data_IF_855636785031
#
_entry.id   IF_855636785031
#
_cell.length_a   1.000
_cell.length_b   1.000
_cell.length_c   1.000
_cell.angle_alpha   90.00
_cell.angle_beta   90.00
_cell.angle_gamma   90.00
#
_symmetry.space_group_name_H-M   'P 1'
#
loop_
_entity.id
_entity.type
_entity.pdbx_description
1 polymer ?
#
# COMPACT_ATOMS: atom_id res chain seq x y z
N UNK A 1 107.39 13.38 22.25
CA UNK A 1 106.21 13.35 23.38
C UNK A 1 105.84 14.73 22.67
N UNK A 2 104.50 15.10 23.03
CA UNK A 2 103.74 16.55 23.15
C UNK A 2 103.82 17.15 21.64
N UNK A 3 102.07 17.69 21.43
CA UNK A 3 100.94 17.87 21.39
C UNK A 3 100.47 18.68 20.13
N UNK A 4 99.36 17.72 19.88
CA UNK A 4 98.16 18.75 19.14
C UNK A 4 97.64 19.54 19.91
N UNK A 5 97.95 20.71 18.67
CA UNK A 5 96.31 21.76 18.70
C UNK A 5 94.58 21.22 17.84
N UNK A 6 93.91 21.44 17.56
CA UNK A 6 92.51 20.99 17.09
C UNK A 6 92.08 22.12 16.40
N UNK A 7 91.48 21.56 14.98
CA UNK A 7 90.79 22.74 14.35
C UNK A 7 89.44 22.95 14.43
N UNK A 8 88.50 23.30 14.73
CA UNK A 8 87.36 23.49 15.18
C UNK A 8 86.42 23.36 13.65
N UNK A 9 85.55 21.80 13.09
CA UNK A 9 84.56 22.39 12.44
C UNK A 9 83.23 22.52 13.28
N UNK A 10 82.45 23.34 12.83
CA UNK A 10 81.06 23.33 13.51
C UNK A 10 79.80 22.92 12.63
N UNK A 11 78.87 22.33 13.61
CA UNK A 11 78.09 21.12 13.32
C UNK A 11 76.81 22.72 12.90
N UNK A 12 76.53 22.62 11.48
CA UNK A 12 76.19 23.25 11.19
C UNK A 12 74.62 22.32 11.18
N UNK A 13 73.83 22.08 11.73
CA UNK A 13 72.78 21.37 11.47
C UNK A 13 71.72 21.77 11.03
N UNK A 14 71.60 21.09 9.28
CA UNK A 14 71.17 21.73 7.95
C UNK A 14 69.29 21.97 8.80
N UNK A 15 68.85 23.14 8.12
CA UNK A 15 68.21 23.67 8.56
C UNK A 15 67.02 23.07 7.74
N UNK A 16 67.03 22.02 6.80
CA UNK A 16 66.07 21.45 6.25
C UNK A 16 66.47 20.26 6.82
N UNK A 17 66.60 19.74 8.31
CA UNK A 17 66.50 18.33 8.90
C UNK A 17 65.61 18.92 10.24
N UNK A 18 65.30 19.98 10.06
CA UNK A 18 64.66 20.75 11.26
C UNK A 18 62.94 21.03 10.93
N UNK A 19 63.18 21.31 9.64
CA UNK A 19 61.98 21.66 8.56
C UNK A 19 61.31 20.28 8.64
N UNK A 20 62.01 19.27 8.17
CA UNK A 20 61.60 18.10 7.91
C UNK A 20 60.56 17.56 9.21
N UNK A 21 61.62 17.57 10.34
CA UNK A 21 60.57 17.36 11.83
C UNK A 21 59.82 17.99 12.52
N UNK A 22 59.85 18.85 11.94
CA UNK A 22 58.43 19.49 12.36
C UNK A 22 57.20 19.69 11.33
N UNK A 23 57.52 19.55 9.80
CA UNK A 23 56.46 18.36 9.41
C UNK A 23 55.86 17.04 9.31
N UNK A 24 57.00 16.18 10.07
CA UNK A 24 56.72 15.05 10.32
C UNK A 24 55.67 14.84 11.65
N UNK A 25 55.89 15.86 12.51
CA UNK A 25 55.66 16.01 13.92
C UNK A 25 54.16 16.36 14.00
N UNK A 26 53.86 17.37 12.29
CA UNK A 26 52.58 18.21 12.42
C UNK A 26 51.82 16.97 11.76
N UNK A 27 52.29 16.45 10.76
CA UNK A 27 51.53 15.18 10.09
C UNK A 27 51.17 13.63 11.24
N UNK A 28 52.02 13.51 12.41
CA UNK A 28 51.98 12.80 13.56
C UNK A 28 50.97 13.30 14.27
N UNK A 29 50.31 14.96 14.61
CA UNK A 29 49.61 15.24 15.38
C UNK A 29 48.31 15.12 14.53
N UNK A 30 47.98 15.07 13.15
CA UNK A 30 46.76 15.64 12.22
C UNK A 30 46.64 13.88 11.91
N UNK A 31 47.08 12.98 11.92
CA UNK A 31 46.84 11.53 11.92
C UNK A 31 46.64 10.98 13.30
N UNK A 32 47.03 11.96 14.88
CA UNK A 32 46.16 11.07 15.55
C UNK A 32 44.86 11.83 16.53
N UNK A 33 44.64 13.20 15.44
CA UNK A 33 43.46 13.65 15.46
C UNK A 33 42.23 13.39 14.15
N UNK A 34 43.00 12.46 13.32
CA UNK A 34 41.84 11.53 12.69
C UNK A 34 41.63 10.12 13.43
N UNK A 35 41.68 9.64 14.96
CA UNK A 35 41.26 8.23 15.33
C UNK A 35 40.62 8.64 16.10
N UNK A 36 39.49 9.38 16.34
CA UNK A 36 38.15 9.45 16.88
C UNK A 36 37.16 8.41 17.07
N UNK A 37 37.87 7.48 17.32
CA UNK A 37 36.59 6.46 17.55
C UNK A 37 35.32 6.56 17.69
N UNK A 38 34.55 6.71 16.58
CA UNK A 38 33.49 6.26 16.85
C UNK A 38 32.99 5.23 17.58
N UNK A 39 32.26 5.33 19.25
CA UNK A 39 31.94 4.72 19.64
C UNK A 39 31.20 4.03 19.06
N UNK A 40 30.76 3.22 18.44
CA UNK A 40 29.61 2.40 18.06
C UNK A 40 29.15 1.63 18.96
N UNK A 41 28.04 2.53 19.17
CA UNK A 41 27.40 1.85 20.25
C UNK A 41 26.40 0.75 19.71
N UNK A 42 26.86 -0.83 19.64
CA UNK A 42 26.46 -1.71 19.34
C UNK A 42 24.59 -1.50 20.71
N UNK A 43 23.70 -0.86 20.02
CA UNK A 43 22.30 -1.22 20.14
C UNK A 43 22.36 -2.81 20.42
N UNK A 44 22.07 -3.44 21.60
CA UNK A 44 21.78 -4.94 20.92
C UNK A 44 21.17 -5.03 20.83
N UNK A 45 20.42 -5.80 19.63
CA UNK A 45 19.01 -5.83 19.33
C UNK A 45 18.57 -6.73 20.83
N UNK A 46 17.07 -5.48 20.71
CA UNK A 46 16.66 -6.18 22.19
C UNK A 46 15.37 -7.28 21.70
N UNK A 47 15.90 -8.44 22.27
CA UNK A 47 14.64 -9.25 21.51
C UNK A 47 13.59 -9.30 22.22
N UNK A 48 12.66 -9.01 21.18
CA UNK A 48 10.89 -8.75 21.25
C UNK A 48 10.53 -9.62 22.31
N UNK A 49 9.75 -8.91 23.48
CA UNK A 49 9.15 -9.68 24.27
C UNK A 49 7.35 -10.13 24.05
N UNK A 50 7.50 -11.62 24.44
CA UNK A 50 5.98 -11.43 23.98
C UNK A 50 5.45 -11.16 25.14
N UNK A 51 4.27 -10.48 24.95
CA UNK A 51 3.36 -10.26 26.15
C UNK A 51 1.84 -11.00 25.71
N UNK A 52 1.57 -11.50 26.80
CA UNK A 52 -0.01 -12.99 26.64
C UNK A 52 -0.70 -12.20 27.17
N UNK A 53 -1.79 -12.23 26.36
CA UNK A 53 -3.26 -11.41 27.05
C UNK A 53 -4.55 -12.99 26.51
N UNK A 54 -5.04 -13.20 27.89
CA UNK A 54 -4.92 -12.30 28.40
C UNK A 54 -4.16 -12.65 30.12
N UNK A 55 -3.06 -13.78 29.93
CA UNK A 55 -2.87 -14.26 30.91
C UNK A 55 -1.22 -13.46 31.46
N UNK A 56 -1.09 -12.18 30.74
CA UNK A 56 0.17 -11.89 31.83
C UNK A 56 -0.60 -9.95 31.74
N UNK A 57 -1.53 -9.46 30.99
CA UNK A 57 -2.07 -8.66 31.21
C UNK A 57 -4.01 -8.56 30.61
N UNK A 58 -4.25 -8.79 31.37
CA UNK A 58 -6.20 -8.51 31.75
C UNK A 58 -6.92 -7.77 30.35
N UNK A 59 -6.18 -7.11 29.63
CA UNK A 59 -6.74 -6.14 28.91
C UNK A 59 -5.41 -6.01 27.71
N UNK A 60 -5.92 -5.77 25.86
CA UNK A 60 -4.72 -6.03 25.25
C UNK A 60 -4.33 -4.33 25.29
N UNK A 61 -5.16 -3.32 25.64
CA UNK A 61 -4.30 -2.14 25.76
C UNK A 61 -3.32 -1.84 27.17
N UNK A 62 -3.40 -2.52 28.22
CA UNK A 62 -2.83 -2.75 29.39
C UNK A 62 -1.21 -3.41 28.62
N UNK A 63 -1.46 -4.48 27.85
CA UNK A 63 -0.21 -5.19 27.08
C UNK A 63 0.72 -4.10 26.21
N UNK A 64 -0.48 -2.98 24.98
CA UNK A 64 -0.02 -2.46 24.81
C UNK A 64 0.85 -1.15 25.15
N UNK A 65 0.38 -0.67 26.36
CA UNK A 65 0.84 0.29 27.27
C UNK A 65 2.26 -0.15 27.88
N UNK A 66 2.57 -1.56 28.67
CA UNK A 66 3.98 -2.06 28.98
C UNK A 66 4.73 -2.32 27.60
N UNK A 67 4.01 -2.45 26.97
CA UNK A 67 4.97 -3.08 25.57
C UNK A 67 6.60 -2.06 24.93
N UNK A 68 7.28 -2.54 24.83
CA UNK A 68 8.30 -1.78 24.33
C UNK A 68 8.06 -2.10 22.50
N UNK A 69 8.90 -0.85 21.91
CA UNK A 69 8.78 -0.85 20.77
C UNK A 69 9.60 -2.29 20.26
N UNK A 70 9.12 -2.87 19.41
CA UNK A 70 9.36 -3.90 18.46
C UNK A 70 8.33 -5.63 19.26
N UNK A 71 7.91 -5.58 20.60
CA UNK A 71 7.43 -6.41 21.12
C UNK A 71 5.92 -6.98 20.49
N UNK A 72 5.75 -8.09 20.81
CA UNK A 72 4.64 -8.96 20.44
C UNK A 72 3.50 -9.02 21.45
N UNK A 73 2.63 -8.88 21.32
CA UNK A 73 1.04 -8.53 22.04
C UNK A 73 0.97 -10.34 21.32
N UNK A 74 0.73 -11.11 22.21
CA UNK A 74 0.14 -12.24 21.45
C UNK A 74 -2.00 -12.51 22.37
N UNK A 75 -2.41 -12.44 21.82
CA UNK A 75 -3.78 -12.46 22.11
C UNK A 75 -4.63 -13.94 21.90
N UNK A 76 -4.36 -14.29 22.77
CA UNK A 76 -5.27 -15.67 23.22
C UNK A 76 -6.86 -15.84 22.75
N UNK A 77 -7.41 -16.13 21.94
CA UNK A 77 -8.96 -16.33 21.25
C UNK A 77 -9.92 -15.93 22.81
N UNK A 78 -10.55 -15.11 22.69
CA UNK A 78 -11.81 -14.57 23.01
C UNK A 78 -12.53 -13.04 22.30
N UNK A 79 -13.45 -12.51 23.31
CA UNK A 79 -13.74 -11.29 22.73
C UNK A 79 -13.47 -10.35 24.18
N UNK A 80 -12.70 -9.29 23.30
CA UNK A 80 -11.98 -7.88 24.07
C UNK A 80 -13.00 -6.70 23.33
N UNK A 81 -13.69 -6.24 24.64
CA UNK A 81 -14.48 -5.01 24.46
C UNK A 81 -13.72 -3.60 24.57
N UNK A 82 -13.06 -3.23 23.98
CA UNK A 82 -11.90 -2.27 23.83
C UNK A 82 -11.98 -1.16 22.75
N UNK A 83 -11.72 -0.19 23.02
CA UNK A 83 -10.85 1.00 21.72
C UNK A 83 -9.89 1.32 21.86
N UNK A 84 -8.41 0.88 20.83
CA UNK A 84 -7.48 0.59 21.55
C UNK A 84 -6.81 1.88 21.10
N UNK A 85 -5.55 2.36 21.06
CA UNK A 85 -4.70 3.28 20.53
C UNK A 85 -3.50 2.92 20.66
N UNK A 86 -2.64 2.70 19.60
CA UNK A 86 -1.40 1.73 19.05
C UNK A 86 -0.77 3.10 18.41
N UNK A 87 0.53 3.63 19.94
CA UNK A 87 1.21 4.70 19.72
C UNK A 87 2.57 4.36 20.12
N UNK A 88 2.49 3.47 19.63
CA UNK A 88 3.90 2.10 19.37
C UNK A 88 4.06 1.28 18.22
N UNK A 89 5.21 1.35 18.02
CA UNK A 89 5.65 0.22 16.99
C UNK A 89 5.84 -1.30 17.61
N UNK A 90 4.46 -1.85 17.23
CA UNK A 90 4.03 -3.41 17.98
C UNK A 90 3.63 -4.19 17.54
N UNK A 91 3.69 -5.63 17.56
CA UNK A 91 3.10 -7.04 16.70
C UNK A 91 1.44 -7.03 17.44
N UNK A 92 0.58 -6.71 17.39
CA UNK A 92 -0.64 -7.19 17.64
C UNK A 92 -1.14 -8.60 17.09
N UNK A 93 -0.99 -10.17 17.66
CA UNK A 93 -1.15 -11.11 16.65
C UNK A 93 -1.68 -12.03 17.45
N UNK A 94 -3.45 -12.50 16.82
CA UNK A 94 -4.11 -14.05 17.55
C UNK A 94 -2.98 -14.71 17.85
N UNK A 95 -3.05 -15.86 18.83
CA UNK A 95 -2.12 -17.04 18.80
C UNK A 95 -2.71 -17.97 18.28
N UNK A 96 -3.44 -18.13 17.45
CA UNK A 96 -4.24 -19.20 16.15
C UNK A 96 -4.87 -18.05 15.58
N UNK A 97 -5.33 -18.42 14.21
CA UNK A 97 -6.09 -17.67 13.36
C UNK A 97 -6.04 -18.26 11.85
N UNK A 98 -6.97 -18.19 11.13
CA UNK A 98 -7.57 -19.00 10.12
C UNK A 98 -6.79 -18.30 8.78
N UNK A 99 -5.91 -18.73 8.03
CA UNK A 99 -5.06 -18.35 6.84
C UNK A 99 -5.89 -18.64 5.65
N UNK A 100 -6.89 -19.10 5.70
CA UNK A 100 -7.72 -19.57 4.48
C UNK A 100 -8.79 -19.11 4.44
N UNK A 101 -9.34 -18.91 5.91
CA UNK A 101 -10.54 -18.27 6.16
C UNK A 101 -10.81 -17.17 7.42
N UNK A 102 -9.97 -15.98 7.59
CA UNK A 102 -10.25 -15.27 8.67
C UNK A 102 -11.40 -14.79 8.92
N UNK A 103 -12.57 -14.60 8.72
CA UNK A 103 -14.03 -15.05 9.26
C UNK A 103 -13.66 -15.95 10.55
N UNK A 104 -12.97 -17.04 10.67
CA UNK A 104 -12.85 -17.63 11.69
C UNK A 104 -12.57 -17.70 13.27
N UNK A 105 -11.60 -16.10 12.43
CA UNK A 105 -10.61 -16.02 13.89
C UNK A 105 -11.16 -15.62 15.60
N UNK A 106 -10.69 -16.50 16.12
CA UNK A 106 -10.92 -16.37 17.57
C UNK A 106 -10.78 -15.17 18.55
N UNK A 107 -9.90 -14.42 18.02
CA UNK A 107 -9.60 -13.10 18.72
C UNK A 107 -10.78 -11.72 17.92
N UNK A 108 -11.78 -11.56 19.07
CA UNK A 108 -12.52 -10.43 18.39
C UNK A 108 -12.38 -9.22 19.61
N UNK A 109 -11.93 -7.97 18.77
CA UNK A 109 -11.67 -6.88 19.14
C UNK A 109 -13.16 -6.11 18.77
N UNK A 110 -13.98 -5.60 19.72
CA UNK A 110 -15.62 -5.36 20.01
C UNK A 110 -15.36 -3.88 19.90
N UNK A 111 -15.29 -2.72 19.42
CA UNK A 111 -15.53 -1.84 19.87
C UNK A 111 -16.80 -0.90 20.46
N UNK A 112 -17.63 -1.68 20.63
CA UNK A 112 -19.08 -1.12 21.13
C UNK A 112 -19.73 0.00 20.74
N UNK A 113 -19.54 0.32 19.43
CA UNK A 113 -20.43 1.45 18.42
C UNK A 113 -19.31 2.96 18.80
N UNK A 114 -17.26 3.10 19.21
CA UNK A 114 -16.81 3.43 18.41
C UNK A 114 -15.68 3.32 17.97
N UNK A 115 -14.92 3.61 17.42
CA UNK A 115 -13.39 3.47 16.57
C UNK A 115 -12.33 2.34 17.58
N UNK A 116 -12.64 1.68 16.64
CA UNK A 116 -11.85 0.26 17.59
C UNK A 116 -10.53 0.35 17.78
N UNK A 117 -9.87 0.77 16.59
CA UNK A 117 -8.15 1.13 16.70
C UNK A 117 -7.83 2.21 16.05
N UNK A 118 -7.26 2.80 16.60
CA UNK A 118 -6.73 4.21 16.76
C UNK A 118 -5.11 4.10 16.56
N UNK A 119 -4.67 4.47 15.36
CA UNK A 119 -3.48 4.41 14.97
C UNK A 119 -2.76 6.33 14.49
N UNK A 120 -2.21 6.82 15.78
CA UNK A 120 -2.24 8.15 15.81
C UNK A 120 -0.64 8.56 14.76
N UNK A 121 -0.48 9.68 14.74
CA UNK A 121 0.79 10.57 13.93
C UNK A 121 2.10 9.98 14.30
N UNK A 122 2.81 9.64 13.26
CA UNK A 122 4.47 9.52 13.50
C UNK A 122 4.65 8.25 14.43
N UNK A 123 3.95 7.58 14.48
CA UNK A 123 4.55 6.43 15.08
C UNK A 123 5.55 5.32 14.24
N UNK A 124 6.57 5.34 15.28
CA UNK A 124 8.16 5.13 14.36
C UNK A 124 7.77 3.67 13.69
N UNK A 125 8.48 2.88 13.02
CA UNK A 125 8.00 2.03 12.13
C UNK A 125 7.90 0.69 12.34
N UNK A 126 7.06 -0.02 12.20
CA UNK A 126 6.09 -1.40 12.53
C UNK A 126 5.18 -1.48 13.28
N UNK A 127 4.12 -1.10 12.93
CA UNK A 127 2.63 -1.70 13.61
C UNK A 127 2.29 -3.10 12.73
N UNK A 128 2.02 -4.05 13.32
CA UNK A 128 1.71 -4.93 12.50
C UNK A 128 0.44 -5.54 13.38
N UNK A 129 -0.73 -5.65 12.14
CA UNK A 129 -1.83 -6.76 12.60
C UNK A 129 -1.70 -7.60 12.28
N UNK A 130 -2.35 -8.88 13.00
CA UNK A 130 -2.42 -10.28 12.67
C UNK A 130 -3.52 -10.93 13.28
N UNK A 131 -3.90 -11.53 12.05
CA UNK A 131 -5.08 -12.83 12.32
C UNK A 131 -6.41 -12.26 13.47
N UNK A 132 -6.99 -11.10 13.47
CA UNK A 132 -7.98 -10.32 14.24
C UNK A 132 -9.22 -10.36 13.68
N UNK A 133 -10.31 -10.83 13.96
CA UNK A 133 -11.63 -10.05 14.19
C UNK A 133 -11.76 -8.28 14.63
N UNK A 134 -12.06 -7.56 14.26
CA UNK A 134 -12.13 -6.12 14.37
C UNK A 134 -13.75 -5.45 13.64
N UNK A 135 -14.58 -5.73 14.53
CA UNK A 135 -15.70 -4.85 14.66
C UNK A 135 -16.38 -4.31 15.44
N UNK A 136 -17.88 -3.48 15.22
CA UNK A 136 -18.83 -2.68 16.04
C UNK A 136 -17.58 -1.46 15.89
N UNK A 137 -16.96 -1.07 14.99
CA UNK A 137 -16.78 0.44 15.40
C UNK A 137 -18.21 1.72 14.57
N UNK A 138 -18.32 2.24 15.75
CA UNK A 138 -19.52 3.04 15.04
C UNK A 138 -18.85 4.07 14.25
N UNK A 139 -17.67 4.18 14.43
CA UNK A 139 -17.04 5.25 12.92
C UNK A 139 -16.62 4.00 12.03
N UNK A 140 -14.98 4.29 12.83
CA UNK A 140 -14.01 3.32 11.76
C UNK A 140 -13.67 1.97 12.61
N UNK A 141 -13.51 0.50 11.82
CA UNK A 141 -12.86 -0.40 12.05
C UNK A 141 -11.32 0.17 12.61
N UNK A 142 -10.89 0.52 12.09
CA UNK A 142 -9.17 1.11 11.90
C UNK A 142 -9.08 2.44 11.42
N UNK A 143 -9.35 3.81 12.31
CA UNK A 143 -8.21 4.78 12.14
C UNK A 143 -6.95 4.79 11.73
N UNK A 144 -6.04 5.48 11.18
CA UNK A 144 -5.01 5.42 10.86
C UNK A 144 -4.09 6.83 10.00
N UNK A 145 -3.30 7.19 10.97
CA UNK A 145 -2.35 8.40 10.25
C UNK A 145 -1.17 7.92 10.29
N UNK A 146 -0.59 6.81 10.62
CA UNK A 146 0.34 5.86 10.01
C UNK A 146 0.40 4.82 9.49
N UNK A 147 1.55 4.12 9.43
CA UNK A 147 1.64 3.35 7.96
C UNK A 147 2.04 1.89 8.96
N UNK A 148 1.11 1.18 8.35
CA UNK A 148 0.86 -0.04 9.10
C UNK A 148 1.10 -1.57 8.27
N UNK A 149 0.91 -2.77 8.60
CA UNK A 149 1.03 -4.04 8.12
C UNK A 149 -0.31 -4.50 8.60
N UNK A 150 -1.49 -5.20 7.98
CA UNK A 150 -2.60 -6.01 8.63
C UNK A 150 -2.65 -7.10 7.74
N UNK A 151 -2.89 -7.94 8.58
CA UNK A 151 -3.29 -9.82 7.38
C UNK A 151 -3.83 -10.56 8.09
N UNK A 152 -4.40 -11.17 7.49
CA UNK A 152 -5.02 -12.53 7.64
C UNK A 152 -6.17 -11.88 8.94
N UNK A 153 -6.75 -10.53 8.77
CA UNK A 153 -7.59 -10.26 9.86
C UNK A 153 -9.22 -10.26 8.66
N UNK A 154 -10.32 -10.09 10.22
CA UNK A 154 -11.64 -10.22 9.11
C UNK A 154 -12.13 -8.91 10.04
N UNK A 155 -12.59 -8.00 9.19
CA UNK A 155 -13.00 -6.63 9.49
C UNK A 155 -14.98 -6.65 9.11
N UNK A 156 -15.65 -6.25 9.78
CA UNK A 156 -16.78 -5.91 9.51
C UNK A 156 -17.85 -4.86 10.99
N UNK A 157 -19.06 -4.76 10.25
CA UNK A 157 -19.60 -3.89 11.22
C UNK A 157 -19.02 -2.44 11.70
N UNK A 158 -18.87 -1.48 10.95
CA UNK A 158 -18.31 -0.24 11.29
C UNK A 158 -18.41 0.95 9.86
N UNK A 159 -18.82 2.11 9.98
CA UNK A 159 -18.86 3.00 8.99
C UNK A 159 -17.86 2.63 7.98
N UNK A 160 -16.61 2.85 8.34
CA UNK A 160 -15.27 2.39 7.24
C UNK A 160 -14.50 1.25 7.86
N UNK A 161 -14.51 0.77 7.42
CA UNK A 161 -13.64 -0.59 7.99
C UNK A 161 -12.05 -0.31 8.44
N UNK A 162 -11.49 0.72 7.48
CA UNK A 162 -10.36 0.56 8.14
C UNK A 162 -10.00 2.50 6.95
N UNK A 163 -10.45 3.76 7.94
CA UNK A 163 -9.69 4.64 7.54
C UNK A 163 -8.15 5.46 7.58
N UNK A 164 -7.49 4.94 6.22
CA UNK A 164 -6.27 5.56 6.36
C UNK A 164 -6.29 6.82 5.51
N UNK A 165 -6.38 7.47 6.91
CA UNK A 165 -5.72 9.20 6.69
C UNK A 165 -4.74 9.97 6.29
N UNK A 166 -4.50 11.16 6.44
CA UNK A 166 -3.27 11.80 5.98
C UNK A 166 -1.98 10.96 6.69
N UNK A 167 -1.08 10.54 6.19
CA UNK A 167 0.65 9.54 6.43
C UNK A 167 0.60 8.00 6.89
N UNK A 168 -1.25 7.78 6.62
CA UNK A 168 -1.16 6.28 6.54
C UNK A 168 -0.53 5.27 5.15
N UNK A 169 -1.24 4.37 5.44
CA UNK A 169 -0.64 3.39 4.29
C UNK A 169 -0.10 1.74 4.69
N UNK A 170 1.09 1.13 3.73
CA UNK A 170 1.85 0.34 4.37
C UNK A 170 1.37 -0.85 4.08
N UNK A 171 0.95 -2.11 4.42
CA UNK A 171 1.01 -3.08 3.61
C UNK A 171 -0.43 -3.91 4.26
N UNK A 172 -1.69 -4.49 3.64
CA UNK A 172 -2.94 -4.48 3.76
C UNK A 172 -2.92 -6.01 2.73
N UNK A 173 -3.03 -7.50 3.80
CA UNK A 173 -3.18 -8.45 2.62
C UNK A 173 -3.96 -9.29 3.10
N UNK A 174 -4.13 -10.82 2.81
CA UNK A 174 -5.02 -11.53 3.00
C UNK A 174 -6.44 -11.52 4.13
N UNK A 175 -6.83 -10.53 3.78
CA UNK A 175 -7.77 -10.08 5.01
C UNK A 175 -9.36 -10.17 4.06
N UNK A 176 -10.31 -10.05 5.16
CA UNK A 176 -11.60 -9.72 4.49
C UNK A 176 -12.33 -8.56 5.17
N UNK A 177 -12.71 -8.32 4.13
CA UNK A 177 -13.54 -6.51 4.82
C UNK A 177 -14.97 -7.60 3.78
N UNK A 178 -15.63 -7.30 5.06
CA UNK A 178 -17.16 -7.53 4.62
C UNK A 178 -18.76 -6.76 5.26
N UNK A 179 -19.12 -5.52 4.60
CA UNK A 179 -20.32 -4.60 4.81
C UNK A 179 -19.85 -3.53 5.53
N UNK A 180 -18.62 -3.07 5.55
CA UNK A 180 -18.40 -1.17 5.76
C UNK A 180 -20.28 -0.46 5.69
N UNK A 181 -20.46 0.22 6.35
CA UNK A 181 -21.55 1.07 6.63
C UNK A 181 -21.64 1.62 5.33
N UNK A 182 -19.91 2.86 5.61
CA UNK A 182 -20.18 3.51 4.35
C UNK A 182 -18.87 2.87 3.37
N UNK A 183 -17.74 3.35 3.55
CA UNK A 183 -16.86 2.72 2.91
C UNK A 183 -15.37 1.06 3.39
N UNK A 184 -15.29 -0.13 2.53
CA UNK A 184 -14.35 -1.33 3.38
C UNK A 184 -13.60 -0.49 3.69
N UNK A 185 -12.88 0.22 2.66
CA UNK A 185 -11.39 0.56 2.86
C UNK A 185 -11.51 2.44 1.75
N UNK A 186 -11.27 3.63 3.16
CA UNK A 186 -11.23 4.53 2.19
C UNK A 186 -9.74 4.99 2.67
N UNK A 187 -8.78 5.57 1.54
CA UNK A 187 -7.89 6.45 1.23
C UNK A 187 -8.16 7.78 1.36
N UNK A 188 -7.56 8.36 2.54
CA UNK A 188 -7.27 9.93 2.81
C UNK A 188 -6.08 10.46 2.60
N UNK A 189 -5.79 10.83 1.33
CA UNK A 189 -4.03 11.66 0.97
C UNK A 189 -3.28 10.56 1.21
N UNK A 190 -3.36 9.28 0.51
CA UNK A 190 -2.04 8.19 0.55
C UNK A 190 -1.23 8.76 -0.46
N UNK A 191 0.31 9.09 0.53
CA UNK A 191 1.27 10.09 0.08
C UNK A 191 2.57 9.61 0.17
N UNK A 192 2.53 7.77 0.53
CA UNK A 192 3.47 6.96 0.36
C UNK A 192 3.30 5.91 -0.73
N UNK A 193 4.18 4.79 -0.60
CA UNK A 193 3.63 3.26 -1.03
C UNK A 193 3.22 2.92 -0.62
N UNK A 194 1.62 1.93 -1.33
CA UNK A 194 0.79 1.18 -0.38
C UNK A 194 0.26 0.43 -0.86
N UNK A 195 0.51 -0.95 -0.47
CA UNK A 195 -0.04 -2.02 -1.10
C UNK A 195 -1.04 -3.18 -0.62
N UNK A 196 -2.29 -2.64 -1.29
CA UNK A 196 -3.64 -3.29 -0.74
C UNK A 196 -3.89 -5.04 -1.88
N UNK A 197 -3.46 -6.35 -1.27
CA UNK A 197 -3.29 -7.06 -1.95
C UNK A 197 -3.74 -8.34 -1.50
N UNK A 198 -4.29 -9.40 -2.10
CA UNK A 198 -4.80 -10.85 -2.04
C UNK A 198 -6.08 -10.73 -0.76
N UNK A 199 -6.97 -9.22 -0.98
CA UNK A 199 -8.01 -9.22 0.09
C UNK A 199 -9.47 -9.60 -0.67
N UNK A 200 -10.07 -10.31 0.12
CA UNK A 200 -11.63 -10.37 -0.08
C UNK A 200 -12.75 -8.98 0.80
N UNK A 201 -12.83 -7.69 -0.54
CA UNK A 201 -13.53 -6.61 -0.23
C UNK A 201 -15.23 -7.30 -1.00
N UNK A 202 -16.15 -6.82 0.18
CA UNK A 202 -17.24 -7.17 -0.02
C UNK A 202 -18.35 -6.65 0.13
N UNK A 203 -19.25 -6.34 0.00
CA UNK A 203 -20.76 -5.96 0.53
C UNK A 203 -20.43 -4.30 0.69
N UNK A 204 -19.43 -3.49 0.77
CA UNK A 204 -19.39 -2.34 0.89
C UNK A 204 -21.00 -1.12 0.43
N UNK A 205 -21.72 -0.33 1.30
CA UNK A 205 -22.80 0.04 1.53
C UNK A 205 -22.67 1.42 0.34
N UNK A 206 -21.03 1.71 0.12
CA UNK A 206 -20.79 3.03 -0.20
C UNK A 206 -19.60 2.01 -1.54
N UNK A 207 -18.64 2.60 -1.59
CA UNK A 207 -17.26 2.02 -2.07
C UNK A 207 -16.65 0.90 -1.64
N UNK A 208 -16.23 -0.07 -2.27
CA UNK A 208 -14.92 -1.32 -2.22
C UNK A 208 -14.13 -0.19 -1.66
N UNK A 209 -13.38 0.63 -2.17
CA UNK A 209 -11.86 1.39 -2.29
C UNK A 209 -12.03 2.83 -2.66
N UNK A 210 -12.59 3.43 -1.39
CA UNK A 210 -12.68 5.74 -1.79
C UNK A 210 -11.18 5.19 -1.70
N UNK A 211 -10.77 6.12 -2.56
CA UNK A 211 -9.49 6.78 -3.06
C UNK A 211 -9.70 8.34 -3.30
N UNK A 212 -9.20 9.35 -2.29
CA UNK A 212 -9.31 10.96 -1.87
C UNK A 212 -8.32 11.29 -2.77
N UNK A 213 -8.01 11.95 -3.80
CA UNK A 213 -6.35 12.90 -4.45
C UNK A 213 -6.71 14.01 -4.12
N UNK A 214 -6.22 14.19 -2.84
CA UNK A 214 -6.29 15.52 -1.76
C UNK A 214 -5.09 16.08 -2.42
N UNK A 215 -4.87 17.28 -2.15
CA UNK A 215 -3.44 18.05 -2.55
C UNK A 215 -2.82 18.17 -2.15
N UNK A 216 -1.74 17.61 -2.30
CA UNK A 216 -0.45 17.61 -1.69
C UNK A 216 1.09 17.33 -2.60
N UNK A 217 2.02 18.07 -1.99
CA UNK A 217 3.36 18.01 -2.24
C UNK A 217 4.21 16.89 -2.54
N UNK A 218 4.11 15.94 -3.26
CA UNK A 218 4.99 14.33 -3.09
C UNK A 218 5.94 14.60 -4.33
N UNK A 219 6.61 14.59 -3.28
CA UNK A 219 8.43 15.15 -3.43
C UNK A 219 8.70 13.73 -4.74
N UNK A 220 8.92 12.61 -4.38
CA UNK A 220 9.33 11.30 -4.54
C UNK A 220 7.87 10.16 -5.48
N UNK A 221 7.52 10.08 -6.69
CA UNK A 221 6.65 9.31 -6.55
C UNK A 221 5.70 8.52 -5.80
N UNK A 222 4.85 8.70 -5.01
CA UNK A 222 4.04 7.60 -4.47
C UNK A 222 3.14 6.43 -5.37
N UNK A 223 3.67 5.33 -5.09
CA UNK A 223 2.90 3.64 -6.04
C UNK A 223 2.09 3.47 -4.91
N UNK A 224 0.50 3.37 -5.46
CA UNK A 224 -0.32 2.75 -4.56
C UNK A 224 -1.01 1.09 -5.73
N UNK A 225 -0.26 0.04 -5.23
CA UNK A 225 -0.77 -1.20 -6.06
C UNK A 225 -1.68 -2.06 -5.01
N UNK A 226 -2.76 -1.70 -6.04
CA UNK A 226 -4.02 -2.54 -5.40
C UNK A 226 -3.99 -3.81 -6.83
N UNK A 227 -3.85 -5.07 -5.95
CA UNK A 227 -3.49 -6.39 -6.79
C UNK A 227 -4.30 -7.67 -6.01
N UNK A 228 -5.19 -8.67 -7.38
CA UNK A 228 -5.12 -10.00 -6.62
C UNK A 228 -6.58 -9.70 -5.88
N UNK A 229 -7.08 -9.04 -5.68
CA UNK A 229 -8.24 -8.83 -4.76
C UNK A 229 -9.64 -9.34 -5.41
N UNK A 230 -10.34 -9.75 -4.52
CA UNK A 230 -12.03 -9.75 -4.93
C UNK A 230 -12.48 -8.46 -4.38
N UNK A 231 -12.96 -7.77 -4.95
CA UNK A 231 -13.69 -6.51 -5.30
C UNK A 231 -15.46 -6.99 -5.45
N UNK A 232 -16.51 -7.39 -4.59
CA UNK A 232 -17.76 -7.80 -4.79
C UNK A 232 -19.01 -6.78 -3.73
N UNK A 233 -19.85 -6.34 -5.25
CA UNK A 233 -21.46 -6.25 -4.47
C UNK A 233 -20.98 -4.88 -3.20
N UNK A 234 -20.50 -3.96 -3.86
CA UNK A 234 -20.68 -2.51 -3.38
C UNK A 234 -21.80 -1.41 -3.83
N UNK A 235 -22.17 -1.18 -2.79
CA UNK A 235 -23.20 -0.28 -3.45
C UNK A 235 -23.27 0.97 -4.18
N UNK A 236 -22.20 1.75 -4.49
CA UNK A 236 -21.63 2.30 -5.00
C UNK A 236 -20.73 1.67 -6.06
N UNK A 237 -19.35 2.16 -6.08
CA UNK A 237 -18.06 1.58 -6.89
C UNK A 237 -17.20 0.55 -6.20
N UNK A 238 -16.70 -0.65 -7.31
CA UNK A 238 -15.54 -1.01 -6.67
C UNK A 238 -14.36 -0.40 -6.41
N UNK A 239 -13.99 0.34 -6.90
CA UNK A 239 -12.60 1.78 -6.81
C UNK A 239 -13.11 2.53 -6.80
N UNK A 240 -13.39 3.59 -6.26
CA UNK A 240 -13.89 4.87 -6.60
C UNK A 240 -11.91 6.19 -6.04
N UNK A 241 -12.17 7.23 -7.04
CA UNK A 241 -10.92 7.74 -7.86
C UNK A 241 -11.74 9.37 -7.45
N UNK A 242 -10.98 10.32 -6.79
CA UNK A 242 -12.05 11.37 -6.35
C UNK A 242 -10.40 12.61 -6.81
N UNK A 243 -10.45 13.22 -7.48
CA UNK A 243 -9.93 14.79 -7.66
C UNK A 243 -10.09 15.81 -7.05
N UNK A 244 -9.08 16.97 -6.68
CA UNK A 244 -9.21 17.69 -6.29
C UNK A 244 -8.57 19.03 -7.02
N UNK A 245 -7.70 19.46 -6.87
CA UNK A 245 -7.39 20.96 -7.35
C UNK A 245 -6.17 20.68 -8.07
N UNK A 246 -5.26 19.61 -7.78
CA UNK A 246 -4.02 19.98 -8.32
C UNK A 246 -3.54 18.33 -8.81
N UNK A 247 -3.16 18.36 -9.79
CA UNK A 247 -2.49 16.95 -10.22
C UNK A 247 -1.27 16.59 -9.24
N UNK A 248 -1.21 15.31 -8.58
CA UNK A 248 -0.61 14.85 -7.63
C UNK A 248 0.56 14.23 -8.39
N UNK A 249 1.96 13.73 -7.49
CA UNK A 249 2.70 12.78 -7.99
C UNK A 249 2.46 10.80 -7.18
N UNK A 250 1.17 10.79 -7.62
CA UNK A 250 0.75 9.20 -7.06
C UNK A 250 1.09 8.39 -8.24
N UNK A 251 1.52 7.29 -8.39
CA UNK A 251 0.92 6.25 -9.51
C UNK A 251 -0.03 5.15 -9.03
N UNK A 252 -0.96 4.49 -9.86
CA UNK A 252 -1.75 3.75 -9.14
C UNK A 252 -1.57 2.58 -10.20
N UNK A 253 -1.34 1.38 -9.27
CA UNK A 253 -1.42 0.37 -9.91
C UNK A 253 -2.63 -0.96 -9.52
N UNK A 254 -3.29 -1.23 -10.72
CA UNK A 254 -4.84 -1.83 -10.49
C UNK A 254 -4.97 -3.47 -11.36
N UNK A 255 -3.72 -4.04 -10.70
CA UNK A 255 -3.40 -5.29 -11.22
C UNK A 255 -4.54 -6.65 -10.50
N UNK A 256 -4.84 -7.53 -11.76
CA UNK A 256 -5.00 -8.91 -11.34
C UNK A 256 -6.36 -9.15 -10.41
N UNK A 257 -6.76 -8.01 -10.12
CA UNK A 257 -8.51 -8.07 -9.43
C UNK A 257 -9.53 -8.79 -10.01
N UNK A 258 -10.27 -9.20 -9.17
CA UNK A 258 -11.95 -9.42 -10.18
C UNK A 258 -12.32 -8.56 -8.98
N UNK A 259 -13.43 -7.83 -9.80
CA UNK A 259 -13.99 -6.70 -9.25
C UNK A 259 -15.58 -7.04 -10.36
N UNK A 260 -16.74 -7.28 -9.46
CA UNK A 260 -17.83 -7.77 -10.15
C UNK A 260 -18.93 -6.95 -9.15
N UNK A 261 -20.23 -6.87 -9.60
CA UNK A 261 -21.35 -6.33 -8.77
C UNK A 261 -21.44 -4.78 -7.89
N UNK A 262 -20.53 -4.26 -8.89
CA UNK A 262 -21.12 -2.94 -8.20
C UNK A 262 -21.70 -2.65 -8.51
N UNK A 263 -23.10 -1.55 -7.85
CA UNK A 263 -24.01 -1.11 -8.10
C UNK A 263 -23.32 0.14 -9.31
N UNK A 264 -22.73 0.70 -9.40
CA UNK A 264 -21.96 1.99 -10.29
C UNK A 264 -21.26 1.15 -11.00
N UNK A 265 -19.89 1.94 -11.08
CA UNK A 265 -18.84 1.40 -12.03
C UNK A 265 -17.80 0.38 -10.93
N UNK A 266 -17.13 -0.20 -11.46
CA UNK A 266 -16.04 -0.81 -11.29
C UNK A 266 -14.76 -0.42 -10.85
N UNK A 267 -14.52 0.44 -11.62
CA UNK A 267 -13.58 1.87 -11.42
C UNK A 267 -14.17 2.95 -11.58
N UNK A 268 -14.49 4.20 -10.67
CA UNK A 268 -15.35 4.93 -11.25
C UNK A 268 -14.21 6.21 -10.88
N UNK A 269 -13.61 6.97 -11.67
CA UNK A 269 -13.50 8.11 -11.29
C UNK A 269 -14.15 9.63 -11.48
N UNK A 270 -14.06 10.67 -10.49
CA UNK A 270 -14.94 11.67 -9.95
C UNK A 270 -13.77 12.74 -9.97
N UNK A 271 -14.10 13.86 -9.66
CA UNK A 271 -13.92 15.44 -9.81
C UNK A 271 -14.38 16.37 -9.11
N UNK A 272 -13.93 17.17 -8.16
CA UNK A 272 -14.72 18.35 -7.65
C UNK A 272 -15.22 17.76 -6.42
N UNK A 273 -14.38 17.13 -5.86
CA UNK A 273 -14.63 16.02 -4.17
C UNK A 273 -16.01 15.91 -4.16
N UNK A 274 -16.44 15.04 -5.68
CA UNK A 274 -18.01 14.31 -5.37
C UNK A 274 -17.59 13.04 -5.14
N UNK A 275 -18.35 12.55 -4.51
CA UNK A 275 -18.60 11.38 -3.64
C UNK A 275 -19.47 10.57 -4.54
N UNK A 276 -21.05 10.83 -5.42
CA UNK A 276 -21.23 9.79 -5.83
C UNK A 276 -21.28 10.09 -6.98
N UNK A 277 -21.24 8.52 -7.60
CA UNK A 277 -20.82 8.06 -8.84
C UNK A 277 -21.85 8.80 -10.20
N UNK A 278 -22.17 9.64 -11.24
CA UNK A 278 -23.00 10.09 -12.26
C UNK A 278 -22.54 9.62 -13.38
N UNK A 279 -21.34 8.94 -13.17
CA UNK A 279 -20.79 8.80 -14.77
C UNK A 279 -20.42 9.80 -15.60
N UNK A 280 -20.09 11.15 -15.21
CA UNK A 280 -19.27 12.02 -15.61
C UNK A 280 -18.13 11.60 -16.36
N UNK A 281 -17.32 10.61 -16.09
CA UNK A 281 -16.29 9.77 -16.21
C UNK A 281 -15.08 10.85 -16.08
N UNK A 282 -14.40 11.54 -15.24
CA UNK A 282 -13.59 12.78 -15.04
C UNK A 282 -12.06 12.71 -15.71
N UNK A 283 -11.72 13.61 -15.94
CA UNK A 283 -10.47 13.95 -16.36
C UNK A 283 -9.03 13.68 -15.39
N UNK A 284 -9.16 12.66 -14.64
CA UNK A 284 -8.14 12.38 -13.52
C UNK A 284 -6.45 12.22 -14.59
N UNK A 285 -5.83 12.84 -14.28
CA UNK A 285 -4.19 12.82 -15.07
C UNK A 285 -3.05 12.16 -14.11
N UNK A 286 -3.49 11.61 -12.96
CA UNK A 286 -2.79 10.57 -12.31
C UNK A 286 -2.16 9.71 -12.33
N UNK A 287 -1.12 9.17 -13.31
CA UNK A 287 -0.60 7.89 -14.03
C UNK A 287 -1.32 6.81 -13.53
N UNK A 288 -1.83 5.78 -13.81
CA UNK A 288 -2.90 4.76 -13.81
C UNK A 288 -2.39 3.44 -14.96
N UNK A 289 -2.31 2.31 -14.03
CA UNK A 289 -2.40 1.00 -14.94
C UNK A 289 -2.72 0.01 -14.40
N UNK A 290 -4.02 -0.63 -15.26
CA UNK A 290 -5.00 -1.25 -15.24
C UNK A 290 -5.27 -1.97 -15.75
N UNK A 291 -4.22 -3.47 -15.05
CA UNK A 291 -3.79 -4.39 -15.89
C UNK A 291 -4.06 -5.81 -15.67
N UNK A 292 -4.55 -6.70 -16.86
CA UNK A 292 -4.99 -8.00 -16.28
C UNK A 292 -6.20 -8.00 -15.38
N UNK A 293 -7.04 -6.99 -14.87
CA UNK A 293 -8.29 -7.65 -14.31
C UNK A 293 -9.34 -8.23 -14.54
N UNK A 294 -10.23 -9.07 -14.30
CA UNK A 294 -11.93 -9.12 -14.55
C UNK A 294 -12.86 -8.30 -14.12
N UNK A 295 -13.25 -7.37 -14.58
CA UNK A 295 -14.12 -6.54 -14.64
C UNK A 295 -15.41 -6.82 -14.98
N UNK A 296 -16.23 -7.19 -14.18
CA UNK A 296 -17.95 -8.44 -14.48
C UNK A 296 -19.09 -8.06 -13.69
N UNK A 297 -20.01 -7.62 -14.58
CA UNK A 297 -21.43 -7.48 -13.96
C UNK A 297 -21.51 -6.42 -12.98
N UNK A 298 -21.14 -5.21 -13.36
CA UNK A 298 -21.06 -3.89 -12.57
C UNK A 298 -21.91 -3.31 -13.26
N UNK A 299 -22.85 -2.15 -13.30
CA UNK A 299 -23.45 -1.33 -14.41
C UNK A 299 -22.12 -0.71 -15.27
N UNK A 300 -21.05 -0.13 -14.90
CA UNK A 300 -19.88 0.57 -15.95
C UNK A 300 -19.09 -0.49 -15.20
N UNK A 301 -18.17 -0.78 -16.26
CA UNK A 301 -16.55 -1.03 -15.74
C UNK A 301 -15.85 -0.01 -15.78
N UNK A 302 -15.60 0.47 -16.68
CA UNK A 302 -14.48 2.01 -16.00
C UNK A 302 -14.87 3.09 -16.21
N UNK A 303 -15.00 4.08 -15.71
CA UNK A 303 -15.45 5.38 -16.27
C UNK A 303 -14.92 6.26 -15.82
N UNK A 304 -13.87 7.14 -16.56
CA UNK A 304 -12.68 8.31 -16.58
C UNK A 304 -11.63 8.03 -16.42
N UNK A 305 -10.50 8.80 -16.87
CA UNK A 305 -9.12 8.85 -16.66
C UNK A 305 -8.25 9.84 -18.09
N UNK A 306 -7.47 10.37 -18.22
CA UNK A 306 -7.00 11.55 -19.05
C UNK A 306 -5.26 10.26 -18.92
N UNK A 307 -4.65 9.53 -18.32
CA UNK A 307 -3.79 9.29 -18.13
C UNK A 307 -3.20 7.83 -17.56
N UNK A 308 -4.23 6.89 -18.56
CA UNK A 308 -4.48 5.37 -18.24
C UNK A 308 -4.13 4.55 -18.97
N UNK A 309 -3.45 3.30 -18.33
CA UNK A 309 -3.03 2.74 -19.70
C UNK A 309 -3.79 1.38 -19.11
N UNK A 310 -4.51 0.90 -19.90
CA UNK A 310 -5.82 -0.19 -20.01
C UNK A 310 -5.38 -1.48 -20.36
N UNK A 311 -4.68 -2.62 -20.44
CA UNK A 311 -3.79 -3.79 -20.89
C UNK A 311 -4.35 -5.16 -20.28
N UNK A 312 -4.96 -5.49 -21.12
CA UNK A 312 -4.80 -7.37 -20.54
C UNK A 312 -6.06 -7.46 -20.25
N UNK A 313 -7.10 -6.74 -19.69
CA UNK A 313 -8.35 -7.32 -19.25
C UNK A 313 -9.21 -7.98 -19.63
N UNK A 314 -10.72 -8.63 -19.25
CA UNK A 314 -11.72 -8.67 -19.55
C UNK A 314 -12.53 -7.65 -18.80
N UNK A 315 -13.13 -7.17 -19.72
CA UNK A 315 -14.56 -6.44 -19.47
C UNK A 315 -15.56 -7.01 -19.93
N UNK A 316 -16.45 -7.54 -19.11
CA UNK A 316 -17.84 -8.45 -19.47
C UNK A 316 -18.72 -7.96 -18.90
N UNK A 317 -20.01 -8.04 -19.99
CA UNK A 317 -22.18 -8.05 -18.85
C UNK A 317 -21.50 -6.98 -18.54
N UNK A 318 -20.68 -5.96 -18.09
CA UNK A 318 -21.82 -4.96 -17.46
C UNK A 318 -22.89 -3.67 -18.42
N UNK A 319 -23.41 -3.48 -17.19
CA UNK A 319 -24.92 -3.33 -17.46
C UNK A 319 -25.05 -1.81 -18.69
N UNK A 320 -24.22 -1.14 -18.13
CA UNK A 320 -24.43 0.47 -19.13
C UNK A 320 -23.45 0.42 -20.08
N UNK A 321 -21.70 0.37 -19.45
CA UNK A 321 -20.57 0.95 -20.59
C UNK A 321 -19.66 -0.41 -19.71
N UNK A 322 -18.60 -0.81 -20.57
CA UNK A 322 -18.28 -1.40 -20.59
C UNK A 322 -16.73 -0.17 -19.79
N UNK A 323 -16.72 0.35 -21.25
CA UNK A 323 -15.92 1.92 -20.72
C UNK A 323 -16.03 3.21 -21.06
N UNK A 324 -15.48 3.82 -20.36
CA UNK A 324 -15.75 5.58 -20.73
C UNK A 324 -14.89 6.58 -20.25
N UNK A 325 -14.57 7.66 -21.32
CA UNK A 325 -14.05 8.37 -21.60
C UNK A 325 -12.07 8.04 -20.56
N UNK A 326 -11.81 7.38 -21.53
CA UNK A 326 -10.28 6.61 -21.37
C UNK A 326 -9.73 7.17 -21.99
N UNK A 327 -9.59 8.91 -22.49
CA UNK A 327 -8.91 9.03 -23.52
C UNK A 327 -7.76 10.41 -22.96
N UNK A 328 -7.43 11.48 -23.66
CA UNK A 328 -6.42 12.01 -23.23
C UNK A 328 -4.99 11.53 -23.52
N UNK A 329 -4.01 11.48 -22.27
CA UNK A 329 -2.70 10.79 -22.56
C UNK A 329 -3.20 9.51 -22.41
N UNK A 330 -4.76 8.38 -22.25
CA UNK A 330 -4.14 7.32 -22.34
C UNK A 330 -4.16 6.19 -23.50
N UNK A 331 -4.72 4.93 -22.90
CA UNK A 331 -4.30 4.19 -24.39
C UNK A 331 -4.96 2.67 -23.84
N UNK A 332 -5.90 1.89 -24.62
CA UNK A 332 -6.65 0.94 -24.21
C UNK A 332 -6.27 0.07 -25.02
N UNK A 333 -5.85 -1.27 -24.76
CA UNK A 333 -5.29 -1.96 -25.89
C UNK A 333 -5.14 -3.61 -25.26
N UNK A 334 -5.45 -4.19 -26.15
CA UNK A 334 -5.26 -5.78 -25.95
C UNK A 334 -6.09 -6.18 -24.50
N UNK A 335 -7.09 -5.87 -24.62
CA UNK A 335 -8.49 -5.95 -23.93
C UNK A 335 -10.01 -6.74 -24.29
N UNK A 336 -10.69 -8.25 -23.81
CA UNK A 336 -11.46 -8.62 -24.45
C UNK A 336 -12.74 -7.69 -23.77
N UNK A 337 -13.84 -7.14 -24.82
CA UNK A 337 -14.95 -6.95 -24.61
C UNK A 337 -16.20 -7.83 -25.10
N UNK A 338 -17.09 -8.38 -23.80
CA UNK A 338 -18.23 -8.62 -24.26
C UNK A 338 -19.80 -8.29 -23.33
N UNK A 339 -20.66 -8.53 -24.42
CA UNK A 339 -21.83 -8.16 -23.93
C UNK A 339 -21.96 -7.40 -22.97
N UNK A 340 -20.78 -6.17 -22.79
CA UNK A 340 -21.39 -4.81 -22.48
C UNK A 340 -23.02 -4.13 -22.82
N UNK A 341 -23.55 -3.68 -21.94
CA UNK A 341 -24.58 -2.47 -23.01
C UNK A 341 -24.33 -1.79 -24.02
N UNK A 342 -22.73 -1.42 -24.05
CA UNK A 342 -22.20 -0.36 -25.01
C UNK A 342 -20.62 -1.21 -23.88
N UNK A 343 -19.58 -1.92 -25.72
CA UNK A 343 -17.97 -1.98 -24.93
C UNK A 343 -17.09 -0.98 -24.76
N UNK A 344 -17.72 0.60 -25.27
CA UNK A 344 -17.09 2.05 -24.99
C UNK A 344 -17.30 3.08 -25.41
N UNK A 345 -17.04 4.22 -25.09
CA UNK A 345 -17.68 5.79 -25.44
C UNK A 345 -16.45 6.35 -25.00
N UNK A 346 -15.94 7.14 -26.31
CA UNK A 346 -15.50 8.49 -25.68
C UNK A 346 -14.01 7.52 -25.16
N UNK A 347 -13.37 6.31 -25.62
CA UNK A 347 -12.16 6.17 -25.27
C UNK A 347 -11.19 5.97 -25.86
N UNK A 348 -10.02 6.10 -26.04
CA UNK A 348 -8.67 6.24 -26.72
C UNK A 348 -7.96 4.45 -27.33
N UNK A 349 -9.16 4.07 -28.06
CA UNK A 349 -8.97 2.74 -28.44
C UNK A 349 -7.52 2.22 -29.19
N UNK A 350 -6.69 1.31 -28.96
CA UNK A 350 -6.35 1.20 -30.31
C UNK A 350 -6.62 -0.41 -30.81
N UNK A 351 -7.62 -0.06 -31.97
CA UNK A 351 -8.43 -0.62 -32.38
C UNK A 351 -8.35 -2.03 -33.02
N UNK A 352 -6.66 -2.52 -33.09
CA UNK A 352 -6.53 -4.01 -33.74
C UNK A 352 -5.85 -4.54 -32.68
N UNK A 353 -5.95 -4.48 -31.24
CA UNK A 353 -5.39 -5.32 -30.45
C UNK A 353 -6.51 -5.27 -29.76
N UNK A 354 -7.64 -4.73 -29.41
CA UNK A 354 -8.77 -5.50 -28.66
C UNK A 354 -9.78 -6.57 -29.40
N UNK A 355 -9.80 -7.27 -28.15
CA UNK A 355 -10.78 -8.86 -28.69
C UNK A 355 -12.08 -8.26 -28.38
N UNK A 356 -13.02 -8.80 -29.05
CA UNK A 356 -14.63 -8.94 -28.44
C UNK A 356 -15.31 -10.57 -29.20
N UNK A 357 -15.59 -11.03 -27.63
CA UNK A 357 -16.26 -12.45 -27.45
C UNK A 357 -16.16 -13.16 -26.31
N UNK A 358 -17.16 -14.07 -26.08
CA UNK A 358 -17.42 -14.51 -25.07
C UNK A 358 -16.36 -15.11 -23.83
N UNK A 359 -15.95 -14.52 -22.93
CA UNK A 359 -14.66 -14.67 -22.43
C UNK A 359 -15.13 -16.53 -21.88
N UNK A 360 -15.63 -17.46 -21.59
CA UNK A 360 -16.12 -18.64 -21.36
C UNK A 360 -16.29 -18.33 -19.89
N UNK A 361 -16.36 -17.36 -18.80
CA UNK A 361 -16.08 -17.34 -17.70
C UNK A 361 -16.85 -18.90 -16.72
N UNK A 362 -16.05 -19.52 -16.08
CA UNK A 362 -16.48 -20.37 -15.39
C UNK A 362 -17.12 -19.66 -14.06
N UNK A 363 -18.17 -20.58 -13.08
CA UNK A 363 -18.76 -19.55 -12.30
C UNK A 363 -18.03 -18.58 -10.60
N UNK A 364 -16.81 -19.55 -10.56
CA UNK A 364 -15.80 -19.04 -10.12
C UNK A 364 -14.65 -17.69 -10.98
N UNK A 365 -14.90 -17.27 -11.87
CA UNK A 365 -14.13 -16.70 -13.06
C UNK A 365 -12.96 -16.87 -13.45
N UNK A 366 -12.91 -18.26 -13.47
CA UNK A 366 -11.87 -18.54 -14.32
C UNK A 366 -11.87 -19.18 -16.33
N UNK A 367 -11.33 -18.70 -16.97
CA UNK A 367 -11.50 -19.12 -17.98
C UNK A 367 -11.59 -20.82 -18.84
N UNK A 368 -13.39 -20.83 -19.23
CA UNK A 368 -13.28 -22.18 -19.42
C UNK A 368 -12.56 -22.31 -21.00
N UNK A 369 -12.89 -23.75 -20.63
CA UNK A 369 -12.42 -24.48 -21.97
C UNK A 369 -12.88 -23.47 -23.59
N UNK A 370 -11.47 -23.21 -24.09
CA UNK A 370 -11.88 -22.63 -25.56
C UNK A 370 -12.20 -21.00 -25.35
N UNK A 371 -11.93 -20.36 -24.47
CA UNK A 371 -11.83 -18.88 -23.98
C UNK A 371 -10.76 -18.48 -24.95
N UNK A 372 -11.46 -17.16 -25.16
CA UNK A 372 -10.83 -16.18 -26.72
C UNK A 372 -10.10 -15.32 -25.67
N UNK A 373 -9.92 -15.87 -24.17
CA UNK A 373 -8.94 -14.53 -23.79
C UNK A 373 -7.61 -15.58 -23.47
N UNK A 374 -7.58 -17.12 -23.66
CA UNK A 374 -6.44 -17.94 -23.39
C UNK A 374 -5.70 -17.50 -24.46
N UNK A 375 -4.29 -17.40 -23.74
CA UNK A 375 -2.95 -16.99 -24.45
C UNK A 375 -3.38 -15.31 -25.91
N UNK A 376 -4.11 -15.05 -25.25
CA UNK A 376 -4.39 -13.80 -26.06
C UNK A 376 -4.05 -12.12 -25.20
N UNK A 377 -3.34 -12.01 -23.84
CA UNK A 377 -2.15 -10.83 -23.88
C UNK A 377 -1.46 -10.74 -24.54
N UNK A 378 -0.48 -9.11 -24.13
CA UNK A 378 0.58 -9.14 -24.16
C UNK A 378 1.23 -9.19 -23.12
N UNK A 379 2.96 -9.89 -23.20
CA UNK A 379 3.52 -9.63 -22.20
C UNK A 379 4.41 -8.82 -22.18
N UNK A 380 4.37 -7.78 -22.50
CA UNK A 380 5.60 -6.67 -22.91
C UNK A 380 4.84 -5.32 -23.38
N UNK A 381 4.33 -3.64 -22.50
CA UNK A 381 3.80 -2.99 -23.14
C UNK A 381 4.03 -1.49 -22.63
N UNK A 382 4.61 -1.14 -23.41
CA UNK A 382 4.90 0.48 -23.25
C UNK A 382 3.93 1.60 -23.87
N UNK A 383 3.88 2.79 -23.32
CA UNK A 383 2.96 3.70 -24.18
C UNK A 383 4.06 5.02 -23.34
N UNK A 384 3.74 5.78 -24.00
CA UNK A 384 4.56 7.13 -24.22
C UNK A 384 5.16 7.37 -22.86
N UNK A 385 6.35 6.55 -23.26
CA UNK A 385 7.77 6.56 -22.80
C UNK A 385 7.22 5.94 -21.09
N UNK A 386 6.03 5.27 -20.47
CA UNK A 386 6.12 4.24 -19.34
C UNK A 386 5.89 2.94 -19.61
N UNK A 387 7.18 2.19 -19.00
CA UNK A 387 6.49 0.66 -18.91
C UNK A 387 5.47 0.03 -18.32
N UNK A 388 4.26 -0.31 -18.47
CA UNK A 388 3.33 -0.30 -17.80
C UNK A 388 3.21 -1.95 -17.46
N UNK A 389 3.87 -2.86 -18.39
CA UNK A 389 3.65 -4.10 -18.19
C UNK A 389 5.00 -4.63 -18.79
N UNK A 390 5.56 -5.59 -17.56
CA UNK A 390 7.00 -6.04 -18.33
C UNK A 390 7.09 -7.76 -17.80
N UNK A 391 6.43 -8.54 -18.36
CA UNK A 391 6.17 -9.93 -17.91
C UNK A 391 6.89 -10.66 -18.97
N UNK A 392 7.88 -11.79 -17.90
CA UNK A 392 8.70 -13.01 -18.80
C UNK A 392 7.94 -14.23 -19.12
N UNK A 393 8.50 -14.89 -19.48
CA UNK A 393 7.67 -16.28 -20.00
C UNK A 393 8.07 -17.53 -18.65
N UNK A 394 8.01 -16.81 -17.43
CA UNK A 394 8.04 -17.46 -16.14
C UNK A 394 6.98 -17.03 -15.61
N UNK A 395 6.25 -16.01 -15.96
CA UNK A 395 5.47 -14.82 -15.38
C UNK A 395 3.37 -15.51 -15.92
N UNK A 396 3.34 -16.29 -16.92
CA UNK A 396 2.57 -16.73 -17.22
C UNK A 396 2.97 -18.03 -18.24
N UNK A 397 1.21 -19.22 -18.28
CA UNK A 397 1.45 -20.42 -19.10
C UNK A 397 0.81 -20.25 -20.31
N UNK A 398 1.73 -20.97 -21.39
CA UNK A 398 1.37 -21.07 -22.94
C UNK A 398 2.60 -19.84 -24.06
N UNK A 399 1.60 -19.44 -24.97
CA UNK A 399 2.79 -18.40 -25.61
C UNK A 399 2.70 -17.23 -24.86
N UNK A 400 1.75 -16.52 -24.64
CA UNK A 400 1.17 -15.35 -24.11
C UNK A 400 0.38 -15.27 -22.76
N UNK A 401 0.64 -14.05 -21.97
CA UNK A 401 -0.20 -14.04 -20.74
C UNK A 401 -1.99 -13.90 -21.25
N UNK A 402 -2.88 -14.50 -20.44
CA UNK A 402 -4.32 -14.84 -20.37
C UNK A 402 -4.65 -13.50 -20.39
N UNK A 403 -5.61 -13.14 -20.76
CA UNK A 403 -6.59 -11.93 -20.07
C UNK A 403 -7.32 -12.20 -19.10
N UNK A 404 -7.47 -11.05 -18.26
CA UNK A 404 -8.40 -11.00 -16.86
C UNK A 404 -7.05 -11.56 -15.61
N UNK A 405 -7.84 -11.56 -14.37
CA UNK A 405 -7.22 -11.83 -13.37
C UNK A 405 -6.56 -13.03 -12.61
N UNK A 406 -7.17 -14.13 -13.72
CA UNK A 406 -6.64 -15.35 -13.45
C UNK A 406 -5.67 -16.05 -14.85
N UNK A 407 -4.52 -16.34 -14.68
CA UNK A 407 -4.07 -17.11 -15.39
C UNK A 407 -4.07 -18.69 -15.35
N UNK A 408 -4.37 -19.06 -16.74
CA UNK A 408 -4.59 -20.59 -17.19
C UNK A 408 -6.16 -21.04 -16.47
N UNK A 409 -6.95 -21.88 -17.52
CA UNK A 409 -8.26 -22.70 -16.69
C UNK A 409 -8.80 -23.35 -15.64
N UNK A 410 -7.42 -23.19 -14.35
CA UNK A 410 -7.30 -23.67 -13.39
C UNK A 410 -6.39 -23.51 -12.17
N UNK A 411 -6.02 -22.33 -12.23
CA UNK A 411 -5.04 -21.43 -11.17
C UNK A 411 -6.08 -21.94 -9.92
N UNK A 412 -5.42 -22.34 -9.01
CA UNK A 412 -6.57 -21.97 -7.99
C UNK A 412 -5.83 -20.49 -7.35
N UNK A 413 -6.90 -19.77 -6.80
CA UNK A 413 -6.22 -18.60 -6.31
C UNK A 413 -5.04 -19.12 -5.60
N UNK A 414 -3.99 -18.77 -5.43
CA UNK A 414 -2.27 -18.90 -5.03
C UNK A 414 -3.22 -18.94 -3.25
N UNK A 415 -3.41 -19.89 -3.21
CA UNK A 415 -3.20 -20.32 -1.31
C UNK A 415 -2.02 -20.20 -1.29
N UNK A 416 -1.67 -19.27 -0.21
CA UNK A 416 -0.15 -18.54 -0.36
C UNK A 416 0.39 -19.73 -0.01
N UNK A 417 1.47 -19.80 -1.00
CA UNK A 417 2.57 -20.83 -1.26
C UNK A 417 3.75 -19.24 -0.01
N UNK A 418 3.36 -19.15 1.08
CA UNK A 418 4.27 -19.18 2.42
C UNK A 418 5.22 -19.03 1.59
N UNK A 419 6.08 -17.84 1.18
CA UNK A 419 7.40 -17.69 1.21
C UNK A 419 7.56 -16.94 2.56
N UNK A 420 8.20 -17.93 3.54
CA UNK A 420 8.35 -17.32 4.78
C UNK A 420 10.02 -16.58 4.83
N UNK A 421 10.25 -15.92 4.06
CA UNK A 421 10.67 -14.50 3.86
C UNK A 421 9.43 -13.79 4.54
N UNK A 422 9.72 -13.20 5.77
CA UNK A 422 9.22 -12.15 6.20
C UNK A 422 10.02 -11.18 5.47
N UNK A 423 9.72 -10.10 4.78
CA UNK A 423 10.60 -8.70 4.40
C UNK A 423 10.89 -7.83 5.52
N UNK A 424 12.45 -8.50 5.74
CA UNK A 424 13.49 -7.44 6.40
C UNK A 424 13.65 -6.40 5.36
N UNK A 425 12.85 -5.38 5.76
CA UNK A 425 12.70 -4.17 5.92
C UNK A 425 13.79 -3.52 6.37
N UNK A 426 14.99 -3.23 5.37
CA UNK A 426 16.29 -2.75 5.80
C UNK A 426 16.28 -1.62 6.13
N UNK A 427 16.73 -1.65 7.75
CA UNK A 427 17.06 -0.37 8.33
C UNK A 427 17.72 0.41 7.52
N UNK A 428 17.82 1.62 7.01
CA UNK A 428 18.45 3.01 7.22
C UNK A 428 17.69 3.55 6.09
N UNK A 429 17.26 4.78 6.54
CA UNK A 429 17.07 6.03 5.61
C UNK A 429 17.64 6.76 7.04
N UNK A 430 18.93 7.34 7.21
CA UNK A 430 19.32 8.10 8.23
C UNK A 430 18.42 9.40 7.51
N UNK A 431 17.57 9.94 8.49
CA UNK A 431 16.80 11.21 8.37
C UNK A 431 17.74 11.89 9.63
N UNK A 432 18.57 13.22 8.51
CA UNK A 432 19.01 14.06 9.62
C UNK A 432 18.17 14.56 11.01
N UNK A 433 18.65 14.75 12.25
CA UNK A 433 17.72 14.94 13.02
C UNK A 433 16.65 16.19 13.02
N UNK A 434 15.75 16.32 13.38
CA UNK A 434 15.39 17.56 13.07
C UNK A 434 15.81 19.10 14.60
N UNK A 435 16.22 20.04 13.80
CA UNK A 435 16.57 21.28 14.75
C UNK A 435 15.78 21.93 15.28
N UNK A 436 15.13 21.28 16.96
CA UNK A 436 14.63 21.84 17.55
C UNK A 436 14.91 23.58 17.78
N UNK A 437 13.84 24.25 16.94
CA UNK A 437 13.58 25.82 17.27
C UNK A 437 12.62 25.78 18.21
N UNK A 438 12.45 26.19 19.75
CA UNK A 438 11.52 26.93 20.28
C UNK A 438 10.57 28.04 19.86
N UNK A 439 9.03 27.31 19.22
CA UNK A 439 8.18 28.51 18.69
C UNK A 439 7.13 28.45 19.77
N UNK A 440 6.94 29.78 20.36
CA UNK A 440 6.07 30.25 21.39
C UNK A 440 4.82 29.76 20.71
N UNK A 441 3.74 28.84 21.72
CA UNK A 441 2.55 28.64 21.12
C UNK A 441 1.55 29.46 21.73
N UNK A 442 0.94 30.38 20.28
CA UNK A 442 -0.06 30.93 20.54
C UNK A 442 -1.52 30.31 19.67
N UNK A 443 -2.09 30.26 20.46
CA UNK A 443 -3.22 29.18 20.65
C UNK A 443 -4.36 29.53 19.39
N UNK A 444 -4.63 28.94 18.75
CA UNK A 444 -5.16 28.66 17.28
C UNK A 444 -6.81 28.19 17.51
N UNK A 445 -7.75 28.67 17.12
CA UNK A 445 -9.35 28.11 18.08
C UNK A 445 -9.47 26.62 16.97
N UNK A 446 -10.84 26.19 17.18
CA UNK A 446 -11.07 24.97 16.66
C UNK A 446 -11.50 24.55 15.66
N UNK A 447 -11.48 24.06 14.47
CA UNK A 447 -11.77 24.18 13.52
C UNK A 447 -13.03 22.81 13.85
N UNK A 448 -14.39 22.98 13.48
CA UNK A 448 -15.38 22.30 13.58
C UNK A 448 -15.72 22.02 12.38
N UNK A 449 -15.53 20.79 11.73
CA UNK A 449 -16.27 20.30 10.62
C UNK A 449 -17.54 19.81 10.38
N UNK A 450 -18.35 20.61 10.04
CA UNK A 450 -19.71 20.31 9.57
C UNK A 450 -19.92 19.11 8.46
N UNK A 451 -20.22 17.91 8.37
CA UNK A 451 -20.62 16.65 7.25
C UNK A 451 -21.88 17.56 7.39
N UNK A 452 -22.55 17.27 5.69
CA UNK A 452 -23.61 17.61 5.36
C UNK A 452 -23.57 16.19 4.40
#
# INVERSE_FOLDING_TARGET
>A
MEKQEPSNQKNSLNFFGLLLIVLLLILIVVLQKSQSQKKTTLTSAQTANTLLVPQNYQTIQSAINAAAAGDIILISSGTYRENLNIDRAVTLSAASYDKINPRNNGVVIDGGGQTVIMIPKAVPSQINLVGLTIKNGGLDGIQSFSPFLIEYSYLTQAADLIDYSKGSGGINRFNVFDGGTDDDLDLDNAINDFLIENNQILNAKQDGIEIRLQDDVIASQAAITIRNNLISGSGQDGIQFIDYATDTNRLFKIERNLIEKSKKAAIGLMDNQITSEDYRAASIKEPMNVINNTIVNNDYGISGGDNMIVVNNIIANNTGLGIKNIDGGSTVAYNLFWANGTNYSGSNLNGSTNNIGDPLLTPDFHLGIGSPAIDAGIANFSFAGRTALALTSADFIGQAPDLGSYEGASSPILSPTVNQSTPTVSPAISQPAPTATPISATRAPACTYIKN
#
